data_IF_750363950491
#
_entry.id   IF_750363950491
#
_cell.length_a   1.000
_cell.length_b   1.000
_cell.length_c   1.000
_cell.angle_alpha   90.00
_cell.angle_beta   90.00
_cell.angle_gamma   90.00
#
_symmetry.space_group_name_H-M   'P 1'
#
loop_
_entity.id
_entity.type
_entity.pdbx_description
1 polymer ?
#
# COMPACT_ATOMS: atom_id res chain seq x y z
N UNK A 1 0.01 8.25 -6.94
CA UNK A 1 -0.09 7.57 -5.73
C UNK A 1 -0.64 8.51 -4.35
N UNK A 2 -2.12 8.24 -4.09
CA UNK A 2 -2.80 9.24 -3.33
C UNK A 2 -2.17 8.63 -1.70
N UNK A 3 -1.65 9.83 -0.69
CA UNK A 3 -1.52 9.51 0.48
C UNK A 3 -2.41 10.41 1.68
N UNK A 4 -2.78 9.73 2.89
CA UNK A 4 -3.45 10.29 4.10
C UNK A 4 -2.54 10.15 5.17
N UNK A 5 -2.33 11.15 6.07
CA UNK A 5 -1.53 10.64 7.41
C UNK A 5 -2.70 10.38 8.17
N UNK A 6 -2.72 9.46 8.85
CA UNK A 6 -3.43 9.02 9.91
C UNK A 6 -3.02 8.96 11.84
N UNK A 7 -3.64 9.29 12.48
CA UNK A 7 -3.75 9.20 13.60
C UNK A 7 -2.74 7.68 13.96
N UNK A 8 -1.60 7.84 14.71
CA UNK A 8 -0.43 6.52 15.27
C UNK A 8 -1.32 6.40 16.57
N UNK A 9 -1.11 5.60 16.64
CA UNK A 9 -0.98 4.10 18.09
C UNK A 9 -1.15 4.80 19.55
N UNK A 10 -1.88 4.73 20.14
CA UNK A 10 -1.29 4.94 21.56
C UNK A 10 -0.06 4.54 22.10
N UNK A 11 0.89 6.06 22.48
CA UNK A 11 2.21 5.16 22.91
C UNK A 11 3.31 5.35 21.86
N UNK A 12 3.07 5.63 20.22
CA UNK A 12 3.56 5.94 19.38
C UNK A 12 4.66 6.87 19.61
N UNK A 13 6.26 6.90 19.08
CA UNK A 13 6.91 7.44 18.93
C UNK A 13 6.37 9.19 18.54
N UNK A 14 6.71 10.11 19.30
CA UNK A 14 6.38 11.84 19.13
C UNK A 14 6.41 12.19 17.15
N UNK A 15 7.36 11.48 16.66
CA UNK A 15 7.19 12.25 15.55
C UNK A 15 7.43 11.10 14.40
N UNK A 16 6.79 9.73 14.89
CA UNK A 16 5.69 8.65 14.21
C UNK A 16 5.09 9.31 13.05
N UNK A 17 4.66 8.86 11.89
CA UNK A 17 4.47 9.71 10.81
C UNK A 17 3.63 8.16 10.35
N UNK A 18 2.64 7.67 10.18
CA UNK A 18 1.80 6.75 9.60
C UNK A 18 0.64 7.08 8.28
N UNK A 19 0.72 6.20 7.52
CA UNK A 19 0.06 7.04 5.53
C UNK A 19 -0.08 5.68 5.54
N UNK A 20 -1.46 6.32 5.11
CA UNK A 20 -2.33 5.35 4.00
C UNK A 20 -2.32 5.91 2.56
N UNK A 21 -2.64 4.80 1.93
CA UNK A 21 -3.03 5.43 0.34
C UNK A 21 -3.46 4.58 -0.65
N UNK A 22 -3.86 4.85 -1.87
CA UNK A 22 -3.73 4.55 -3.45
C UNK A 22 -2.26 4.04 -4.50
N UNK A 23 -2.06 2.94 -4.52
CA UNK A 23 -0.65 3.16 -5.66
C UNK A 23 -1.56 2.53 -6.51
N UNK A 24 -1.71 3.58 -7.62
CA UNK A 24 -2.38 2.89 -8.75
C UNK A 24 -1.33 2.11 -9.63
N UNK A 25 0.09 2.70 -9.76
CA UNK A 25 1.33 1.77 -10.53
C UNK A 25 1.04 0.39 -10.08
N UNK A 26 0.97 0.05 -9.02
CA UNK A 26 1.35 -1.47 -8.55
C UNK A 26 -0.29 -1.93 -7.88
N UNK A 27 -1.34 -1.14 -8.29
CA UNK A 27 -2.39 -1.50 -8.40
C UNK A 27 -2.91 -1.82 -6.65
N UNK A 28 -3.02 -1.22 -5.84
CA UNK A 28 -2.54 -1.72 -4.13
C UNK A 28 -2.86 -0.86 -2.97
N UNK A 29 -3.50 -0.98 -2.09
CA UNK A 29 -3.07 0.06 -1.02
C UNK A 29 -2.12 -0.09 -0.72
N UNK A 30 -1.65 1.15 0.11
CA UNK A 30 -0.59 1.26 0.92
C UNK A 30 -1.36 1.38 2.57
N UNK A 31 -0.14 0.77 3.48
CA UNK A 31 -0.22 1.16 4.79
C UNK A 31 1.34 1.40 5.12
N UNK A 32 1.69 2.36 5.55
CA UNK A 32 3.43 2.68 5.88
C UNK A 32 3.59 3.27 7.31
N UNK A 33 4.49 3.26 8.27
CA UNK A 33 5.01 3.83 9.39
C UNK A 33 6.65 4.24 9.40
N UNK A 34 6.51 5.45 9.49
CA UNK A 34 8.27 5.91 9.89
C UNK A 34 8.26 6.36 11.16
N UNK A 35 9.56 6.73 11.92
CA UNK A 35 9.96 7.03 12.85
C UNK A 35 11.22 8.35 12.43
N UNK A 36 10.93 9.15 13.00
CA UNK A 36 12.51 10.24 12.50
C UNK A 36 13.90 9.40 13.47
N UNK A 37 14.63 9.55 12.36
CA UNK A 37 15.57 8.67 12.54
C UNK A 37 16.81 9.13 14.10
N UNK A 38 17.21 8.41 14.96
CA UNK A 38 17.96 8.98 15.64
C UNK A 38 19.36 8.57 15.69
N UNK A 39 20.17 8.35 14.01
CA UNK A 39 21.05 8.15 13.62
C UNK A 39 21.88 9.50 13.20
N UNK A 40 23.41 9.47 12.77
CA UNK A 40 23.89 10.55 11.91
C UNK A 40 23.50 11.27 11.14
N UNK A 41 23.08 10.29 10.19
CA UNK A 41 22.97 10.38 8.56
C UNK A 41 21.06 11.12 8.67
N UNK A 42 20.72 11.25 9.91
CA UNK A 42 19.12 11.80 10.10
C UNK A 42 17.94 10.95 9.06
N UNK A 43 18.29 9.80 8.42
CA UNK A 43 16.93 8.72 7.51
C UNK A 43 15.90 8.31 8.73
N UNK A 44 14.79 8.30 8.40
CA UNK A 44 13.59 7.65 8.85
C UNK A 44 13.59 6.52 8.83
N UNK A 45 13.00 5.63 10.42
CA UNK A 45 13.06 4.34 10.37
C UNK A 45 12.20 3.93 9.79
N UNK A 46 12.05 2.76 9.16
CA UNK A 46 11.12 2.42 8.49
C UNK A 46 10.64 1.18 10.01
N UNK A 47 8.86 1.52 10.42
CA UNK A 47 8.66 0.63 11.20
C UNK A 47 7.94 -0.56 10.86
N UNK A 48 6.75 0.02 9.81
CA UNK A 48 6.60 -1.43 8.52
C UNK A 48 5.98 -0.65 7.41
N UNK A 49 6.13 -1.32 6.19
CA UNK A 49 5.43 -1.07 4.89
C UNK A 49 4.99 -2.05 4.71
N UNK A 50 3.34 -1.72 3.98
CA UNK A 50 2.54 -2.92 3.75
C UNK A 50 2.37 -2.53 2.12
N UNK A 51 2.09 -3.10 1.14
CA UNK A 51 1.76 -2.52 -0.34
C UNK A 51 2.88 -2.30 -1.28
N UNK A 52 4.02 -2.91 -1.13
CA UNK A 52 5.21 -2.71 -1.70
C UNK A 52 5.15 -3.58 -2.85
N UNK A 53 4.50 -4.80 -3.35
CA UNK A 53 4.42 -5.51 -4.13
C UNK A 53 2.94 -4.97 -4.85
N UNK A 54 3.04 -5.76 -6.51
CA UNK A 54 1.84 -5.34 -7.03
C UNK A 54 0.89 -6.75 -6.33
N UNK A 55 -0.91 -5.52 -6.06
CA UNK A 55 -2.14 -6.24 -6.01
C UNK A 55 -1.68 -6.93 -4.68
N UNK A 56 -0.64 -6.42 -3.23
CA UNK A 56 -0.74 -6.74 -2.17
C UNK A 56 -2.17 -6.44 -1.35
N UNK A 57 -2.63 -5.46 -1.09
CA UNK A 57 -3.44 -4.94 -0.80
C UNK A 57 -4.76 -4.47 -1.74
N UNK A 58 -5.52 -5.67 -2.16
CA UNK A 58 -6.35 -5.47 -2.94
C UNK A 58 -7.94 -4.40 -2.87
N UNK A 59 -7.93 -4.26 -1.47
CA UNK A 59 -9.50 -3.88 -1.07
C UNK A 59 -9.25 -2.85 0.05
N UNK A 60 -10.01 -2.13 0.53
CA UNK A 60 -9.95 -1.15 1.86
C UNK A 60 -10.15 -1.74 2.47
N UNK A 61 -10.81 -3.40 2.64
CA UNK A 61 -11.25 -4.22 3.91
C UNK A 61 -10.04 -5.28 4.30
N UNK A 62 -9.05 -4.96 2.94
CA UNK A 62 -7.61 -6.21 3.55
C UNK A 62 -6.68 -4.81 4.27
N UNK A 63 -6.83 -3.55 3.77
CA UNK A 63 -6.18 -2.45 4.39
C UNK A 63 -7.06 -2.43 6.21
N UNK A 64 -7.95 -2.38 6.23
CA UNK A 64 -8.43 -2.22 7.77
C UNK A 64 -7.79 -3.66 8.68
N UNK A 65 -7.71 -4.44 8.02
CA UNK A 65 -7.76 -5.80 8.84
C UNK A 65 -5.48 -5.63 8.88
N UNK A 66 -5.13 -5.00 7.98
CA UNK A 66 -3.83 -4.41 8.25
C UNK A 66 -3.40 -3.87 9.58
N UNK A 67 -4.07 -2.52 9.55
CA UNK A 67 -4.20 -1.25 10.20
C UNK A 67 -4.42 -2.33 11.82
N UNK A 68 -5.61 -2.79 11.47
CA UNK A 68 -6.41 -3.41 13.28
C UNK A 68 -4.85 -3.84 13.60
N UNK A 69 -3.97 -4.78 13.26
CA UNK A 69 -2.75 -5.19 13.61
C UNK A 69 -1.58 -4.40 14.14
N UNK A 70 -2.26 -3.05 13.59
CA UNK A 70 -0.79 -2.24 14.24
C UNK A 70 -2.27 -1.24 15.61
N UNK A 71 -3.49 -1.89 15.83
CA UNK A 71 -3.62 -0.47 16.54
C UNK A 71 -4.20 0.39 15.85
N UNK A 72 -4.09 0.75 15.09
CA UNK A 72 -4.63 1.95 14.28
C UNK A 72 -5.95 1.91 13.45
N UNK A 73 -7.01 2.98 13.07
CA UNK A 73 -8.37 3.12 12.36
C UNK A 73 -7.82 4.08 11.31
N UNK A 74 -8.34 3.50 10.31
CA UNK A 74 -8.77 4.84 9.07
C UNK A 74 -10.01 5.34 9.32
N UNK A 75 -10.37 6.69 9.51
CA UNK A 75 -11.94 7.57 9.73
C UNK A 75 -12.78 7.37 8.32
N UNK A 76 -13.84 7.12 8.46
CA UNK A 76 -14.37 7.21 7.49
C UNK A 76 -14.72 7.97 6.47
N UNK A 77 -14.12 9.13 6.37
CA UNK A 77 -14.08 10.23 5.40
C UNK A 77 -12.47 9.91 4.57
N UNK A 78 -11.49 9.40 4.94
CA UNK A 78 -10.32 8.70 4.57
C UNK A 78 -10.73 7.16 3.78
N UNK A 79 -11.44 6.49 4.11
CA UNK A 79 -11.68 5.39 3.64
C UNK A 79 -12.26 5.12 2.18
N UNK A 80 -13.77 6.56 2.63
CA UNK A 80 -14.01 7.10 1.32
C UNK A 80 -13.02 7.20 -0.18
N UNK A 81 -11.99 8.30 1.07
CA UNK A 81 -11.09 8.93 -0.44
C UNK A 81 -10.38 8.06 -0.81
N UNK A 82 -9.74 7.21 0.11
CA UNK A 82 -8.98 5.95 -0.86
C UNK A 82 -9.47 5.22 -2.11
N UNK A 83 -11.16 4.79 -1.54
CA UNK A 83 -11.71 4.78 -2.72
C UNK A 83 -12.30 5.21 -4.24
N UNK A 84 -12.39 6.45 -3.76
CA UNK A 84 -12.29 7.45 -4.81
C UNK A 84 -10.96 7.49 -5.48
N UNK A 85 -10.11 7.45 -4.67
CA UNK A 85 -8.88 7.89 -5.21
C UNK A 85 -8.30 6.42 -6.21
N UNK A 86 -8.69 5.09 -5.82
CA UNK A 86 -8.83 4.01 -6.85
C UNK A 86 -9.88 4.07 -7.94
N UNK A 87 -10.45 4.39 -7.97
CA UNK A 87 -11.58 4.86 -9.16
C UNK A 87 -10.90 5.71 -9.80
N UNK A 88 -10.62 7.19 -9.63
CA UNK A 88 -10.09 7.93 -10.19
C UNK A 88 -8.17 7.50 -10.93
N UNK A 89 -7.55 7.47 -10.20
CA UNK A 89 -6.36 6.60 -11.15
C UNK A 89 -6.54 5.22 -11.45
N UNK A 90 -7.38 4.68 -11.41
CA UNK A 90 -7.63 3.45 -11.70
C UNK A 90 -6.07 1.95 -11.49
N UNK A 91 -6.03 1.29 -12.37
CA UNK A 91 -5.31 0.33 -12.10
C UNK A 91 -4.92 -0.01 -13.32
N UNK A 92 -3.01 0.65 -12.88
CA UNK A 92 -1.91 1.08 -13.93
C UNK A 92 -0.98 -0.03 -14.33
N UNK A 93 -0.97 -1.10 -13.17
CA UNK A 93 0.20 -1.85 -13.00
C UNK A 93 0.70 -2.98 -14.37
N UNK A 94 -0.87 -3.15 -15.43
CA UNK A 94 -0.37 -3.68 -16.64
C UNK A 94 0.09 -2.58 -17.90
N UNK A 95 0.01 -1.52 -17.42
CA UNK A 95 0.34 -0.17 -18.49
C UNK A 95 1.54 0.13 -18.35
N UNK A 96 2.63 -0.24 -17.33
CA UNK A 96 3.92 -0.33 -16.95
C UNK A 96 4.78 -1.63 -18.15
N UNK A 97 5.85 -0.64 -18.68
CA UNK A 97 6.71 -1.39 -19.93
C UNK A 97 7.22 -2.60 -19.37
N UNK A 98 7.29 -2.83 -17.90
CA UNK A 98 8.58 -3.60 -16.99
C UNK A 98 7.11 -4.75 -16.08
N UNK A 99 5.83 -4.25 -16.07
CA UNK A 99 4.96 -5.41 -15.33
C UNK A 99 5.20 -6.44 -15.20
N UNK A 100 5.33 -7.66 -16.45
CA UNK A 100 5.75 -9.06 -16.46
C UNK A 100 6.79 -9.13 -16.13
N UNK A 101 7.46 -8.34 -16.17
CA UNK A 101 8.99 -8.81 -15.52
C UNK A 101 8.96 -8.60 -13.99
N UNK A 102 8.35 -7.37 -13.74
CA UNK A 102 8.13 -7.25 -11.99
C UNK A 102 7.25 -8.70 -11.87
N UNK A 103 6.10 -9.18 -12.03
CA UNK A 103 5.24 -10.11 -11.40
C UNK A 103 6.26 -11.48 -11.73
N UNK A 104 6.72 -11.50 -12.80
CA UNK A 104 7.85 -12.68 -12.73
C UNK A 104 8.69 -12.91 -11.31
N UNK A 105 9.14 -11.43 -11.10
CA UNK A 105 10.52 -11.11 -10.36
C UNK A 105 9.78 -11.44 -8.46
N UNK A 106 8.43 -11.08 -8.31
CA UNK A 106 8.02 -10.86 -6.90
C UNK A 106 7.48 -12.63 -7.07
N UNK A 107 6.81 -13.25 -7.93
CA UNK A 107 6.56 -14.62 -7.77
C UNK A 107 6.97 -15.45 -6.55
N UNK A 108 8.69 -15.31 -6.65
CA UNK A 108 9.04 -16.35 -5.48
C UNK A 108 8.84 -15.87 -4.11
N UNK A 109 8.37 -14.66 -3.75
CA UNK A 109 8.28 -14.41 -2.26
C UNK A 109 6.09 -13.80 -1.94
N UNK A 110 5.63 -14.35 -3.12
CA UNK A 110 4.13 -14.04 -2.60
C UNK A 110 3.63 -15.35 -2.79
N UNK A 111 2.10 -14.93 -2.23
CA UNK A 111 1.39 -16.14 -1.81
C UNK A 111 0.90 -16.50 -3.57
N UNK A 112 0.03 -17.80 -3.36
CA UNK A 112 -0.52 -18.16 -4.83
C UNK A 112 -1.94 -17.39 -4.98
N UNK A 113 -1.99 -16.57 -3.73
CA UNK A 113 -3.71 -16.16 -3.72
C UNK A 113 -3.18 -14.53 -4.38
N UNK A 114 -2.23 -14.02 -3.99
CA UNK A 114 -1.34 -12.58 -4.02
C UNK A 114 -1.19 -13.12 -5.80
N UNK A 115 -0.36 -14.08 -6.14
CA UNK A 115 0.18 -14.59 -7.99
C UNK A 115 -0.72 -14.27 -8.46
N UNK A 116 -2.27 -14.86 -7.92
CA UNK A 116 -3.34 -14.78 -9.16
C UNK A 116 -4.35 -13.61 -8.90
N UNK A 117 -3.73 -12.57 -8.09
CA UNK A 117 -4.43 -10.92 -8.66
C UNK A 117 -3.59 -10.56 -9.43
N UNK A 118 -2.18 -10.51 -9.02
CA UNK A 118 -0.95 -9.99 -10.23
C UNK A 118 -1.58 -10.59 -11.46
N UNK A 119 -1.57 -11.65 -12.26
CA UNK A 119 -1.93 -12.43 -13.03
C UNK A 119 -2.98 -11.55 -13.73
N UNK A 120 -4.62 -11.49 -13.22
CA UNK A 120 -5.35 -10.39 -13.53
C UNK A 120 -5.56 -9.53 -13.40
N UNK A 121 -4.37 -8.90 -12.71
CA UNK A 121 -4.01 -7.22 -13.31
C UNK A 121 -3.31 -7.03 -14.47
N UNK A 122 -2.49 -8.03 -14.85
CA UNK A 122 -1.93 -8.34 -16.37
C UNK A 122 -2.67 -8.62 -17.43
N UNK A 123 -3.65 -9.32 -16.97
CA UNK A 123 -4.78 -9.48 -18.26
C UNK A 123 -5.67 -8.58 -18.43
N UNK A 124 -5.73 -7.41 -17.41
CA UNK A 124 -6.58 -6.45 -17.62
C UNK A 124 -6.23 -5.28 -18.68
N UNK A 125 -7.30 -5.29 -19.83
CA UNK A 125 -6.87 -3.84 -20.67
C UNK A 125 -6.98 -2.80 -20.48
N UNK A 126 -6.33 -1.73 -20.76
CA UNK A 126 -6.30 -0.68 -20.62
C UNK A 126 -7.74 -0.25 -20.40
N UNK A 127 -8.04 0.70 -19.66
CA UNK A 127 -9.84 1.37 -19.91
C UNK A 127 -9.29 2.52 -20.47
#
# INVERSE_FOLDING_TARGET
MSRYTIANEPGASAGRTTEVGWDAPLSTYFLSAFEPGDGADGDDTEVFWYGCTPAEVPTVEALDVLLAKHNLVVTAPIAYALVQDREREGHRFSTRPAAALIADLVRPIVDDAQQARIDAELARRPS
#
